data_IF_322458388210
#
_entry.id   IF_322458388210
#
_cell.length_a   1.000
_cell.length_b   1.000
_cell.length_c   1.000
_cell.angle_alpha   90.00
_cell.angle_beta   90.00
_cell.angle_gamma   90.00
#
_symmetry.space_group_name_H-M   'P 1'
#
loop_
_entity.id
_entity.type
_entity.pdbx_description
1 polymer ?
#
# COMPACT_ATOMS: atom_id res chain seq x y z
N UNK A 1 5.98 6.59 22.82
CA UNK A 1 4.42 6.22 22.88
C UNK A 1 4.00 5.44 21.46
N UNK A 2 2.93 4.25 21.94
CA UNK A 2 2.80 3.30 20.85
C UNK A 2 1.94 3.62 19.84
N UNK A 3 1.80 3.99 18.80
CA UNK A 3 0.83 3.89 17.93
C UNK A 3 1.19 2.45 17.12
N UNK A 4 0.26 1.41 17.51
CA UNK A 4 0.01 -0.06 17.03
C UNK A 4 -0.43 -0.36 15.63
N UNK A 5 -0.11 -0.85 14.69
CA UNK A 5 -0.88 -0.90 13.43
C UNK A 5 -3.00 -1.33 13.82
N UNK A 6 -2.58 -1.83 14.68
CA UNK A 6 -4.31 -2.59 15.54
C UNK A 6 -5.04 -1.21 15.39
N UNK A 7 -4.25 -0.08 15.91
CA UNK A 7 -5.30 1.27 16.04
C UNK A 7 -5.40 1.85 14.42
N UNK A 8 -4.78 1.64 13.40
CA UNK A 8 -5.08 2.03 11.92
C UNK A 8 -6.05 1.18 11.06
N UNK A 9 -5.93 -0.22 11.25
CA UNK A 9 -6.59 -1.01 11.34
C UNK A 9 -8.39 -0.32 11.38
N UNK A 10 -8.61 -0.34 13.29
CA UNK A 10 -9.39 -0.28 13.63
C UNK A 10 -10.30 1.19 12.89
N UNK A 11 -8.63 2.29 12.68
CA UNK A 11 -9.71 3.42 12.22
C UNK A 11 -9.92 3.48 10.59
N UNK A 12 -9.28 2.48 9.92
CA UNK A 12 -10.08 2.07 8.63
C UNK A 12 -11.39 1.62 8.32
N UNK A 13 -11.69 0.52 9.11
CA UNK A 13 -12.61 -0.56 9.90
C UNK A 13 -13.78 0.54 10.41
N UNK A 14 -13.22 1.68 10.91
CA UNK A 14 -14.15 2.79 11.65
C UNK A 14 -14.58 3.68 10.64
N UNK A 15 -14.02 4.13 10.03
CA UNK A 15 -14.38 5.16 8.59
C UNK A 15 -15.44 4.51 7.95
N UNK A 16 -15.02 3.06 7.47
CA UNK A 16 -16.08 2.50 7.35
C UNK A 16 -17.35 2.19 7.11
N UNK A 17 -17.20 2.40 9.00
CA UNK A 17 -18.56 1.56 9.75
C UNK A 17 -19.12 2.50 9.94
N UNK A 18 -18.43 4.47 9.73
CA UNK A 18 -19.60 5.26 10.63
C UNK A 18 -20.03 5.68 9.02
N UNK A 19 -21.81 5.62 8.92
CA UNK A 19 -22.58 6.05 8.41
C UNK A 19 -23.95 5.61 9.45
N UNK A 20 -24.30 6.47 10.26
CA UNK A 20 -25.65 6.24 10.97
C UNK A 20 -26.24 7.87 10.11
N UNK A 21 -27.30 7.72 9.72
CA UNK A 21 -28.74 9.03 9.39
C UNK A 21 -28.69 9.72 8.84
N UNK A 22 -28.42 8.15 7.50
CA UNK A 22 -29.29 9.09 6.41
C UNK A 22 -30.14 7.36 5.99
N UNK A 23 -31.13 7.29 5.25
CA UNK A 23 -32.37 6.30 4.93
C UNK A 23 -31.62 5.63 3.82
N UNK A 24 -31.35 4.30 3.66
CA UNK A 24 -30.76 3.57 2.80
C UNK A 24 -29.28 3.39 2.50
N UNK A 25 -28.28 3.40 2.86
CA UNK A 25 -26.94 3.18 2.92
C UNK A 25 -26.63 2.01 3.07
N UNK A 26 -26.41 1.40 1.44
CA UNK A 26 -26.16 0.38 1.23
C UNK A 26 -24.78 -0.11 1.04
N UNK A 27 -23.73 0.46 1.57
CA UNK A 27 -22.60 0.74 1.66
C UNK A 27 -22.07 -0.93 3.18
N UNK A 28 -23.26 -1.09 3.55
CA UNK A 28 -22.77 -2.49 4.49
C UNK A 28 -22.65 -3.90 3.85
N UNK A 29 -22.66 -4.24 2.93
CA UNK A 29 -22.62 -5.21 1.75
C UNK A 29 -21.14 -6.02 1.45
N UNK A 30 -20.24 -4.94 0.87
CA UNK A 30 -19.16 -4.82 -0.03
C UNK A 30 -18.16 -5.28 0.56
N UNK A 31 -17.86 -5.37 1.79
CA UNK A 31 -16.37 -6.10 2.44
C UNK A 31 -16.37 -7.69 1.98
N UNK A 32 -14.95 -7.77 1.29
CA UNK A 32 -14.47 -8.63 0.78
C UNK A 32 -13.91 -10.21 1.68
N UNK A 33 -12.86 -9.77 2.52
CA UNK A 33 -12.67 -10.50 3.72
C UNK A 33 -11.18 -9.76 4.61
N UNK A 34 -11.03 -10.19 5.39
CA UNK A 34 -9.75 -9.55 5.86
C UNK A 34 -9.21 -10.39 6.93
N UNK A 35 -8.01 -10.89 6.71
CA UNK A 35 -7.19 -12.12 7.36
C UNK A 35 -5.87 -11.41 8.26
N UNK A 36 -5.75 -11.70 9.22
CA UNK A 36 -4.90 -11.36 10.32
C UNK A 36 -3.78 -12.78 11.01
N UNK A 37 -3.24 -13.02 10.70
CA UNK A 37 -2.31 -14.44 10.57
C UNK A 37 -1.07 -13.73 11.24
N UNK A 38 -0.66 -14.75 12.57
CA UNK A 38 0.10 -14.70 13.26
C UNK A 38 1.67 -15.68 13.12
N UNK A 39 0.73 -16.60 12.39
CA UNK A 39 1.41 -18.00 12.15
C UNK A 39 1.65 -18.20 10.79
N UNK A 40 2.46 -17.27 9.86
CA UNK A 40 2.38 -17.12 8.54
C UNK A 40 3.47 -18.06 8.05
N UNK A 41 3.16 -19.41 7.33
CA UNK A 41 4.36 -20.55 6.72
C UNK A 41 4.43 -20.04 5.62
N UNK A 42 5.16 -20.97 5.15
CA UNK A 42 5.69 -21.35 3.82
C UNK A 42 5.54 -22.63 4.08
N UNK A 43 4.71 -23.20 2.75
CA UNK A 43 4.52 -24.82 2.55
C UNK A 43 5.45 -25.02 1.49
N UNK A 44 5.98 -24.36 0.08
CA UNK A 44 6.59 -24.83 -0.53
C UNK A 44 6.74 -23.23 -1.28
N UNK A 45 7.82 -22.51 -1.70
CA UNK A 45 8.32 -21.40 -2.60
C UNK A 45 7.26 -21.84 -4.15
N UNK A 46 6.39 -21.17 -4.57
CA UNK A 46 6.21 -19.83 -4.14
C UNK A 46 5.32 -19.50 -3.21
N UNK A 47 4.26 -21.09 -2.33
CA UNK A 47 3.23 -20.56 -1.93
C UNK A 47 3.13 -20.16 -0.36
N UNK A 48 2.68 -19.41 0.02
CA UNK A 48 2.47 -18.45 1.41
C UNK A 48 1.35 -19.29 1.78
N UNK A 49 1.49 -19.97 3.35
CA UNK A 49 0.35 -20.62 3.89
C UNK A 49 -0.24 -19.74 5.16
N UNK A 50 -1.52 -19.32 4.75
CA UNK A 50 -2.21 -18.62 5.91
C UNK A 50 -2.81 -19.55 6.28
N UNK A 51 -2.46 -19.77 7.97
CA UNK A 51 -2.87 -20.36 9.30
C UNK A 51 -4.34 -20.71 9.81
N UNK A 52 -4.65 -18.81 9.68
CA UNK A 52 -6.32 -18.35 10.16
C UNK A 52 -7.19 -18.31 8.68
N UNK A 53 -8.54 -18.64 9.10
CA UNK A 53 -9.54 -17.85 8.33
C UNK A 53 -9.54 -16.62 8.56
N UNK A 54 -10.59 -16.62 7.21
CA UNK A 54 -10.93 -14.60 7.28
C UNK A 54 -11.84 -14.24 8.70
N UNK A 55 -11.15 -13.13 9.19
CA UNK A 55 -11.53 -12.60 10.68
C UNK A 55 -13.03 -11.89 10.20
N UNK A 56 -13.80 -11.29 8.84
CA UNK A 56 -15.12 -11.41 8.73
C UNK A 56 -15.07 -11.77 7.13
N UNK A 57 -15.94 -12.36 6.65
CA UNK A 57 -17.15 -13.09 5.86
C UNK A 57 -17.97 -12.85 5.63
N UNK A 58 -18.74 -11.18 4.98
CA UNK A 58 -20.08 -11.40 5.00
C UNK A 58 -20.35 -10.88 3.51
N UNK A 59 -21.42 -11.21 2.62
CA UNK A 59 -21.52 -10.76 1.37
C UNK A 59 -20.42 -10.98 0.68
N UNK A 60 -19.58 -11.61 0.70
CA UNK A 60 -18.30 -11.61 0.29
C UNK A 60 -18.36 -11.34 -1.11
N UNK A 61 -17.46 -10.35 -1.69
CA UNK A 61 -17.20 -9.77 -2.77
C UNK A 61 -15.79 -10.77 -3.48
N UNK A 62 -15.05 -11.59 -2.33
CA UNK A 62 -13.75 -12.03 -2.46
C UNK A 62 -13.98 -13.37 -1.36
N UNK A 63 -13.63 -14.55 -2.10
CA UNK A 63 -13.83 -15.62 -1.14
C UNK A 63 -12.39 -16.13 -1.34
N UNK A 64 -12.21 -16.78 0.37
CA UNK A 64 -10.56 -17.33 0.54
C UNK A 64 -10.93 -19.00 1.06
N UNK A 65 -10.37 -19.86 0.41
CA UNK A 65 -10.24 -21.14 1.41
C UNK A 65 -8.80 -21.50 1.35
N UNK A 66 -8.79 -21.71 2.84
CA UNK A 66 -7.50 -22.13 3.14
C UNK A 66 -7.34 -23.49 3.22
N UNK A 67 -7.86 -24.28 2.60
CA UNK A 67 -8.02 -25.87 2.39
C UNK A 67 -7.32 -25.85 1.02
N UNK A 68 -7.11 -25.37 0.39
CA UNK A 68 -7.25 -25.46 -1.41
C UNK A 68 -5.05 -25.53 -1.02
N UNK A 69 -4.50 -26.02 -1.75
CA UNK A 69 -3.11 -26.05 -2.05
C UNK A 69 -2.54 -24.80 -2.78
N UNK A 70 -3.53 -24.33 -3.23
CA UNK A 70 -2.97 -22.71 -3.56
C UNK A 70 -3.98 -22.21 -2.87
N UNK A 71 -3.47 -21.38 -1.89
CA UNK A 71 -4.37 -20.58 -0.77
C UNK A 71 -4.03 -19.16 -1.55
N UNK A 72 -5.37 -19.03 -2.71
CA UNK A 72 -5.69 -18.11 -3.66
C UNK A 72 -7.04 -17.40 -3.12
N UNK A 73 -7.13 -16.02 -3.04
CA UNK A 73 -8.28 -15.60 -3.04
C UNK A 73 -8.75 -15.20 -4.35
N UNK A 74 -10.51 -15.73 -4.43
CA UNK A 74 -10.67 -16.15 -5.58
C UNK A 74 -12.26 -14.66 -5.84
N UNK A 75 -11.85 -13.74 -6.80
CA UNK A 75 -12.82 -12.78 -6.59
C UNK A 75 -14.75 -13.23 -6.55
N UNK A 76 -15.24 -13.05 -6.27
CA UNK A 76 -16.74 -13.00 -6.73
C UNK A 76 -17.52 -12.31 -7.38
N UNK A 77 -17.41 -10.96 -7.20
CA UNK A 77 -18.27 -9.60 -8.30
C UNK A 77 -17.31 -8.83 -8.97
N UNK A 78 -17.45 -8.39 -10.41
CA UNK A 78 -17.25 -7.30 -10.53
C UNK A 78 -16.98 -5.88 -10.34
N UNK A 79 -15.46 -5.65 -10.02
CA UNK A 79 -15.55 -4.10 -9.40
C UNK A 79 -14.12 -3.71 -9.45
N UNK A 80 -14.09 -2.39 -8.86
CA UNK A 80 -12.77 -1.96 -8.47
C UNK A 80 -12.52 -2.30 -6.78
N UNK A 81 -11.51 -3.14 -6.42
CA UNK A 81 -11.29 -3.85 -5.61
C UNK A 81 -9.98 -3.09 -4.82
N UNK A 82 -10.00 -2.76 -3.56
CA UNK A 82 -8.72 -1.74 -2.24
C UNK A 82 -8.32 -3.01 -1.47
N UNK A 83 -6.99 -3.48 -1.51
CA UNK A 83 -5.83 -4.24 -1.24
C UNK A 83 -4.87 -3.28 -0.45
N UNK A 84 -5.08 -3.98 1.29
CA UNK A 84 -4.55 -3.60 2.09
C UNK A 84 -3.46 -4.35 2.75
N UNK A 85 -2.16 -3.90 2.88
CA UNK A 85 -1.49 -4.94 3.50
C UNK A 85 -0.89 -4.34 4.41
N UNK A 86 -0.66 -5.08 5.69
CA UNK A 86 0.25 -4.78 6.76
C UNK A 86 1.55 -6.26 7.00
N UNK A 87 2.40 -5.95 6.40
CA UNK A 87 3.79 -6.87 6.96
C UNK A 87 5.17 -6.21 7.83
N UNK A 88 4.96 -6.95 8.71
CA UNK A 88 5.71 -6.84 10.21
C UNK A 88 6.98 -7.18 8.98
N UNK A 89 8.57 -6.12 9.38
CA UNK A 89 9.49 -6.54 8.95
C UNK A 89 10.32 -7.53 9.68
N UNK A 90 11.10 -8.51 9.57
CA UNK A 90 11.76 -9.39 10.39
C UNK A 90 13.34 -9.74 10.18
N UNK A 91 13.36 -8.84 9.49
CA UNK A 91 14.88 -9.24 9.63
C UNK A 91 15.67 -7.94 9.99
N UNK A 92 16.76 -8.91 11.05
CA UNK A 92 17.33 -8.01 11.82
C UNK A 92 18.46 -6.91 11.27
N UNK A 93 18.34 -5.50 11.63
CA UNK A 93 18.49 -4.42 10.60
C UNK A 93 20.28 -4.46 10.25
N UNK A 94 20.88 -5.57 11.11
CA UNK A 94 22.92 -5.51 10.73
C UNK A 94 22.73 -7.24 10.34
N UNK A 95 21.43 -7.93 9.76
CA UNK A 95 21.59 -9.21 9.09
C UNK A 95 23.06 -8.67 7.98
N UNK A 96 24.00 -10.51 8.13
CA UNK A 96 24.66 -10.29 7.05
C UNK A 96 24.20 -11.16 6.10
N UNK A 97 24.52 -10.71 5.20
CA UNK A 97 23.46 -11.08 3.26
C UNK A 97 23.32 -10.53 2.41
N UNK A 98 22.75 -10.58 1.59
CA UNK A 98 22.00 -9.82 0.71
C UNK A 98 20.61 -9.68 0.85
N UNK A 99 19.99 -8.75 -0.07
CA UNK A 99 18.63 -8.38 0.42
C UNK A 99 17.71 -9.55 0.37
N UNK A 100 16.78 -9.97 1.36
CA UNK A 100 15.82 -10.83 0.85
C UNK A 100 14.66 -10.67 -0.20
N UNK A 101 14.53 -11.24 -0.80
CA UNK A 101 13.46 -10.86 -1.83
C UNK A 101 12.09 -10.30 -1.61
N UNK A 102 11.86 -9.42 -2.05
CA UNK A 102 10.03 -8.99 -1.35
C UNK A 102 9.66 -10.18 -1.58
N UNK A 103 8.35 -9.88 -0.74
CA UNK A 103 6.54 -10.61 -1.24
C UNK A 103 6.30 -10.27 -2.46
N UNK A 104 5.45 -10.67 -3.81
CA UNK A 104 4.94 -10.15 -4.46
C UNK A 104 3.25 -10.31 -4.44
N UNK A 105 2.47 -9.08 -4.17
CA UNK A 105 0.86 -9.74 -4.18
C UNK A 105 0.45 -9.45 -5.90
N UNK A 106 0.42 -10.69 -6.12
CA UNK A 106 0.39 -11.29 -7.45
C UNK A 106 -1.61 -10.73 -7.39
N UNK A 107 -1.93 -9.90 -8.38
CA UNK A 107 -3.18 -9.72 -9.27
C UNK A 107 -3.51 -10.11 -10.06
N UNK A 108 -4.65 -10.85 -10.87
CA UNK A 108 -4.75 -11.11 -11.84
C UNK A 108 -5.47 -10.08 -12.55
N UNK A 109 -4.21 -9.87 -13.99
CA UNK A 109 -4.59 -8.78 -15.28
C UNK A 109 -3.63 -7.76 -14.94
N UNK A 110 -3.07 -7.73 -13.47
CA UNK A 110 -2.04 -6.40 -13.12
C UNK A 110 -0.41 -6.95 -13.10
N UNK A 111 0.39 -5.99 -13.25
CA UNK A 111 1.85 -6.20 -12.40
C UNK A 111 1.86 -6.74 -11.50
N UNK A 112 2.69 -7.33 -10.78
CA UNK A 112 2.54 -7.92 -9.68
C UNK A 112 3.27 -6.60 -8.78
N UNK A 113 2.69 -6.48 -7.58
CA UNK A 113 3.64 -5.19 -6.38
C UNK A 113 4.54 -5.77 -5.51
N UNK A 114 5.65 -5.36 -5.31
CA UNK A 114 6.65 -5.59 -4.33
C UNK A 114 5.93 -5.63 -2.75
N UNK A 115 6.03 -6.20 -1.75
CA UNK A 115 6.55 -6.35 -0.48
C UNK A 115 7.30 -6.23 0.35
N UNK A 116 7.97 -5.19 0.66
CA UNK A 116 9.22 -5.26 1.04
C UNK A 116 9.55 -5.26 2.33
N UNK A 117 10.29 -6.44 2.91
CA UNK A 117 10.73 -6.19 4.13
C UNK A 117 11.45 -5.16 4.33
N UNK A 118 10.73 -4.33 6.05
CA UNK A 118 11.56 -2.96 6.08
C UNK A 118 12.39 -3.20 7.64
N UNK A 119 12.71 -4.72 7.61
CA UNK A 119 13.61 -4.84 8.93
C UNK A 119 12.66 -5.00 10.23
N UNK A 120 13.03 -5.45 11.66
CA UNK A 120 12.78 -5.41 12.59
C UNK A 120 12.33 -4.40 13.53
N UNK A 121 10.80 -4.38 13.98
CA UNK A 121 10.43 -3.38 15.07
C UNK A 121 9.65 -2.18 13.83
N UNK A 122 9.56 -2.44 12.39
CA UNK A 122 9.06 -1.77 11.34
C UNK A 122 7.77 -2.29 10.62
N UNK A 123 7.02 -1.90 9.79
CA UNK A 123 5.52 -2.55 9.33
C UNK A 123 5.75 -1.75 7.81
N UNK A 124 5.81 -2.64 6.98
CA UNK A 124 5.62 -3.22 5.53
C UNK A 124 4.08 -2.38 5.05
N UNK A 125 3.84 -1.28 5.02
CA UNK A 125 2.61 -1.20 4.29
C UNK A 125 2.21 -0.20 3.10
N UNK A 126 1.19 -1.01 2.52
CA UNK A 126 1.11 -0.99 0.82
C UNK A 126 -0.61 -1.03 0.76
N UNK A 127 -0.92 -0.11 -0.37
CA UNK A 127 -2.24 0.08 -0.75
C UNK A 127 -2.53 -0.17 -2.60
N UNK A 128 -3.29 -1.02 -2.88
CA UNK A 128 -3.49 -0.88 -4.17
C UNK A 128 -5.19 -0.75 -4.51
N UNK A 129 -5.09 -0.67 -6.06
CA UNK A 129 -6.44 -0.80 -6.24
C UNK A 129 -6.33 -1.38 -7.30
N UNK A 130 -6.90 -2.27 -7.97
CA UNK A 130 -7.03 -3.05 -8.90
C UNK A 130 -8.73 -3.28 -9.42
N UNK A 131 -9.04 -2.87 -11.04
CA UNK A 131 -10.13 -3.54 -11.56
C UNK A 131 -10.41 -5.15 -12.05
N UNK A 132 -10.99 -5.78 -11.14
CA UNK A 132 -11.03 -7.03 -11.34
C UNK A 132 -12.91 -7.99 -11.93
N UNK A 133 -12.43 -9.02 -12.12
CA UNK A 133 -13.59 -9.70 -12.65
C UNK A 133 -14.25 -10.90 -11.92
N UNK A 134 -15.38 -11.07 -11.90
CA UNK A 134 -15.64 -12.50 -11.52
C UNK A 134 -14.76 -14.09 -11.48
N UNK A 135 -14.29 -14.67 -10.55
CA UNK A 135 -13.21 -15.52 -11.30
C UNK A 135 -11.84 -14.97 -11.46
N UNK A 136 -11.58 -13.84 -11.47
CA UNK A 136 -9.76 -12.97 -10.86
C UNK A 136 -9.55 -13.83 -9.95
N UNK A 137 -8.44 -14.08 -9.36
CA UNK A 137 -7.59 -14.16 -8.36
C UNK A 137 -6.79 -13.56 -7.95
N UNK A 138 -6.59 -13.56 -7.09
CA UNK A 138 -5.47 -12.43 -6.31
C UNK A 138 -4.65 -14.04 -4.84
N UNK A 139 -3.17 -13.68 -5.34
CA UNK A 139 -2.02 -14.46 -3.99
C UNK A 139 -1.01 -13.68 -3.32
N UNK A 140 -0.82 -14.11 -2.52
CA UNK A 140 0.90 -13.47 -1.76
C UNK A 140 1.82 -14.64 -2.33
N UNK A 141 2.69 -14.25 -3.03
CA UNK A 141 4.33 -15.15 -3.53
C UNK A 141 5.42 -14.96 -2.47
N UNK A 142 5.98 -15.82 -2.50
CA UNK A 142 7.22 -15.66 -1.56
C UNK A 142 7.81 -16.05 -2.98
N UNK A 143 9.54 -15.67 -3.11
CA UNK A 143 10.21 -15.69 -4.00
C UNK A 143 11.44 -16.84 -3.75
N UNK A 144 11.61 -16.38 -2.39
CA UNK A 144 12.93 -17.60 -1.38
C UNK A 144 12.46 -18.24 -0.22
N UNK A 145 13.14 -19.36 0.02
CA UNK A 145 12.65 -20.07 1.56
C UNK A 145 13.67 -18.95 2.51
N UNK A 146 12.55 -18.23 2.95
CA UNK A 146 12.93 -17.14 4.21
C UNK A 146 12.13 -17.26 5.13
N UNK A 147 12.45 -16.66 5.86
CA UNK A 147 11.15 -16.30 7.46
C UNK A 147 10.40 -15.55 6.85
N UNK A 148 9.10 -15.81 7.22
CA UNK A 148 7.79 -15.56 6.01
C UNK A 148 7.27 -14.81 7.10
N UNK A 149 6.92 -15.43 8.64
CA UNK A 149 6.22 -14.59 9.88
C UNK A 149 6.95 -14.11 10.93
N UNK A 150 5.85 -13.27 11.32
CA UNK A 150 6.61 -12.88 13.07
C UNK A 150 5.15 -12.97 14.06
N UNK A 151 5.78 -13.71 15.09
CA UNK A 151 4.44 -14.71 15.68
C UNK A 151 4.20 -13.65 16.87
N UNK A 152 4.84 -12.45 17.09
CA UNK A 152 4.45 -11.19 17.79
C UNK A 152 3.61 -9.99 17.22
N UNK A 153 3.86 -10.18 15.64
CA UNK A 153 2.86 -8.88 14.86
C UNK A 153 2.50 -9.55 13.60
N UNK A 154 1.50 -9.34 13.52
CA UNK A 154 0.59 -10.48 12.35
C UNK A 154 0.60 -9.58 11.05
N UNK A 155 0.76 -10.31 10.23
CA UNK A 155 0.75 -10.29 9.18
C UNK A 155 -0.68 -9.78 9.01
N UNK A 156 -1.19 -8.81 7.90
CA UNK A 156 -2.78 -8.11 7.95
C UNK A 156 -3.09 -8.01 6.27
N UNK A 157 -3.96 -9.07 5.95
CA UNK A 157 -4.29 -8.61 4.31
C UNK A 157 -5.91 -8.25 4.15
N UNK A 158 -6.08 -7.01 3.91
CA UNK A 158 -7.65 -7.15 3.85
C UNK A 158 -7.92 -6.69 2.75
N UNK A 159 -9.17 -7.23 1.55
CA UNK A 159 -9.68 -7.30 0.57
C UNK A 159 -11.19 -6.34 0.91
N UNK A 160 -11.81 -4.95 -0.02
CA UNK A 160 -12.51 -4.40 -0.34
C UNK A 160 -13.04 -3.93 -1.74
N UNK A 161 -14.71 -4.29 -1.68
CA UNK A 161 -14.86 -3.79 -2.71
C UNK A 161 -15.51 -2.73 -3.22
N UNK A 162 -14.71 -1.64 -3.74
CA UNK A 162 -14.90 -0.16 -3.63
C UNK A 162 -16.29 0.01 -4.55
N UNK A 163 -16.08 -0.37 -5.80
CA UNK A 163 -17.11 -0.14 -6.71
C UNK A 163 -17.53 -1.10 -7.57
N UNK A 164 -18.88 -1.81 -7.26
CA UNK A 164 -19.23 -2.71 -8.11
C UNK A 164 -19.33 -2.15 -9.65
N UNK A 165 -19.32 -3.10 -10.87
CA UNK A 165 -18.88 -2.74 -12.14
C UNK A 165 -20.55 -2.66 -12.30
N UNK A 166 -21.32 -2.06 -12.36
CA UNK A 166 -22.91 -1.54 -12.46
C UNK A 166 -23.44 -2.69 -13.82
N UNK A 167 -24.18 -3.53 -13.13
CA UNK A 167 -24.81 -4.75 -14.30
C UNK A 167 -25.99 -3.62 -15.54
N UNK A 168 -26.42 -2.70 -15.05
CA UNK A 168 -27.40 -1.85 -15.69
C UNK A 168 -26.81 -0.19 -16.40
N UNK A 169 -27.02 0.02 -17.20
CA UNK A 169 -26.69 1.96 -17.90
C UNK A 169 -27.46 2.90 -17.31
N UNK A 170 -27.35 2.59 -15.88
CA UNK A 170 -28.12 3.83 -15.21
C UNK A 170 -27.24 4.90 -14.84
N UNK A 171 -27.40 6.43 -14.84
CA UNK A 171 -26.80 7.23 -14.79
C UNK A 171 -25.36 6.98 -13.59
N UNK A 172 -24.21 7.15 -14.19
CA UNK A 172 -22.72 6.91 -13.80
C UNK A 172 -22.94 7.34 -12.52
N UNK A 173 -22.88 6.39 -11.38
CA UNK A 173 -22.68 6.57 -9.49
C UNK A 173 -21.48 7.42 -9.89
N UNK A 174 -20.83 8.60 -8.94
CA UNK A 174 -20.54 9.57 -8.64
C UNK A 174 -19.22 8.35 -8.28
N UNK A 175 -17.93 7.94 -9.44
CA UNK A 175 -16.91 7.65 -9.10
C UNK A 175 -15.92 7.92 -9.32
N UNK A 176 -14.80 8.17 -8.97
CA UNK A 176 -13.54 8.65 -9.33
C UNK A 176 -12.44 7.92 -8.23
N UNK A 177 -11.42 7.43 -8.59
CA UNK A 177 -10.73 6.98 -8.46
C UNK A 177 -9.15 6.73 -8.78
N UNK A 178 -8.17 6.31 -8.54
CA UNK A 178 -6.57 5.84 -8.92
C UNK A 178 -5.87 5.31 -8.15
N UNK A 179 -5.09 4.75 -8.76
CA UNK A 179 -3.79 3.82 -8.49
C UNK A 179 -2.25 3.97 -8.53
N UNK A 180 -1.48 4.45 -8.29
CA UNK A 180 -0.20 4.59 -8.89
C UNK A 180 0.46 4.54 -8.02
N UNK A 181 1.99 4.09 -8.83
CA UNK A 181 2.92 3.83 -8.04
C UNK A 181 4.45 4.56 -8.68
N UNK A 182 5.06 4.96 -8.12
CA UNK A 182 6.66 5.23 -8.72
C UNK A 182 7.64 4.73 -8.07
N UNK A 183 8.70 3.89 -8.31
CA UNK A 183 9.72 3.45 -8.31
C UNK A 183 10.91 4.33 -8.35
N UNK A 184 12.29 4.51 -8.19
CA UNK A 184 13.32 4.98 -8.20
C UNK A 184 13.33 6.56 -7.77
N UNK A 185 11.82 7.08 -6.73
CA UNK A 185 12.23 8.50 -7.08
C UNK A 185 13.32 8.79 -6.45
N UNK A 186 13.82 9.87 -6.81
CA UNK A 186 14.97 10.72 -6.12
C UNK A 186 14.26 11.61 -5.01
N UNK A 187 14.24 11.25 -4.32
CA UNK A 187 13.98 12.16 -3.15
C UNK A 187 15.01 12.92 -2.04
N UNK A 188 16.31 13.27 -3.09
CA UNK A 188 17.17 14.38 -2.61
C UNK A 188 17.30 15.67 -3.22
N UNK A 189 15.87 15.96 -3.46
CA UNK A 189 15.88 17.29 -4.16
C UNK A 189 14.92 17.88 -3.19
N UNK A 190 15.04 18.99 -1.96
CA UNK A 190 14.31 19.35 -1.82
C UNK A 190 12.87 20.35 -2.27
N UNK A 191 11.56 20.28 -1.87
CA UNK A 191 10.68 21.10 -2.08
C UNK A 191 9.89 20.84 -3.68
N UNK A 192 10.09 19.55 -4.09
CA UNK A 192 9.34 19.35 -5.52
C UNK A 192 8.37 18.75 -5.82
N UNK A 193 7.35 18.71 -6.65
CA UNK A 193 6.22 17.88 -6.93
C UNK A 193 7.03 16.98 -7.00
N UNK A 194 6.45 15.22 -6.65
CA UNK A 194 6.92 13.92 -7.34
C UNK A 194 5.76 13.97 -8.33
N UNK A 195 6.60 14.09 -9.60
CA UNK A 195 5.70 13.48 -11.10
C UNK A 195 5.91 12.00 -11.75
N UNK A 196 5.99 12.67 -12.77
CA UNK A 196 5.97 11.52 -13.85
C UNK A 196 5.65 10.01 -13.19
N UNK A 197 4.84 9.50 -12.62
CA UNK A 197 4.42 8.08 -12.39
C UNK A 197 4.47 7.44 -13.03
N UNK A 198 4.43 5.56 -12.90
CA UNK A 198 3.92 4.73 -14.02
C UNK A 198 2.70 4.95 -14.17
N UNK A 199 2.15 4.27 -15.71
CA UNK A 199 0.77 4.41 -15.55
C UNK A 199 -0.22 3.58 -14.67
N UNK A 200 -1.03 4.17 -14.09
CA UNK A 200 -2.03 4.13 -13.14
C UNK A 200 -2.46 2.41 -13.46
N UNK A 201 -2.38 1.61 -12.47
CA UNK A 201 -3.53 0.22 -12.37
C UNK A 201 -4.91 0.43 -12.34
N UNK A 202 -5.33 2.11 -11.85
CA UNK A 202 -7.09 1.87 -12.16
C UNK A 202 -6.86 4.02 -12.40
N UNK A 203 -7.63 4.45 -12.70
CA UNK A 203 -7.55 5.80 -13.14
C UNK A 203 -9.57 6.31 -13.35
N UNK A 204 -9.95 5.64 -12.84
CA UNK A 204 -11.62 6.07 -12.73
C UNK A 204 -11.76 7.34 -13.16
N UNK A 205 -12.22 7.68 -14.23
CA UNK A 205 -12.40 9.62 -14.36
C UNK A 205 -11.31 9.91 -15.16
N UNK A 206 -10.18 9.58 -15.57
CA UNK A 206 -8.91 10.13 -15.72
C UNK A 206 -8.42 11.34 -15.27
N UNK A 207 -8.53 11.41 -13.62
CA UNK A 207 -8.53 12.64 -13.11
C UNK A 207 -6.85 13.03 -12.17
N UNK A 208 -6.22 11.72 -12.20
CA UNK A 208 -5.02 11.66 -12.14
C UNK A 208 -3.93 11.65 -13.40
N UNK A 209 -3.41 12.64 -13.47
CA UNK A 209 -2.17 13.29 -14.42
C UNK A 209 -0.91 12.81 -13.88
N UNK A 210 -0.49 11.35 -14.75
CA UNK A 210 0.70 11.10 -13.99
C UNK A 210 1.85 11.72 -14.52
N UNK A 211 1.99 12.87 -15.87
CA UNK A 211 2.82 13.79 -15.88
C UNK A 211 3.58 14.52 -14.60
N UNK A 212 2.06 15.14 -14.06
CA UNK A 212 2.23 16.33 -13.32
C UNK A 212 1.96 15.75 -11.96
N UNK A 213 1.46 14.52 -11.92
CA UNK A 213 1.86 13.85 -10.37
C UNK A 213 0.10 14.20 -9.43
N UNK A 214 -0.55 15.38 -10.24
CA UNK A 214 -1.46 15.89 -9.53
C UNK A 214 -3.34 15.20 -9.69
N UNK A 215 -3.82 14.99 -8.97
CA UNK A 215 -5.03 14.56 -9.18
C UNK A 215 -6.01 15.62 -8.69
N UNK A 216 -7.20 15.61 -9.52
CA UNK A 216 -8.02 17.11 -9.67
C UNK A 216 -9.41 16.19 -9.37
N UNK A 217 -10.24 16.98 -8.11
CA UNK A 217 -11.66 16.09 -8.36
C UNK A 217 -12.12 16.57 -9.02
N UNK A 218 -13.02 15.99 -9.71
CA UNK A 218 -14.23 16.26 -10.32
C UNK A 218 -15.50 16.64 -9.91
N UNK A 219 -15.82 15.89 -8.87
CA UNK A 219 -16.88 16.20 -7.90
C UNK A 219 -16.55 16.56 -6.70
N UNK A 220 -17.69 17.79 -6.03
CA UNK A 220 -17.39 18.06 -4.68
C UNK A 220 -17.87 16.62 -3.41
N UNK A 221 -17.20 16.49 -2.85
CA UNK A 221 -17.33 15.04 -1.67
C UNK A 221 -16.63 14.39 -0.76
N UNK A 222 -16.31 13.73 0.07
CA UNK A 222 -15.43 13.15 0.44
C UNK A 222 -14.28 12.01 0.11
N UNK A 223 -12.97 12.79 0.16
CA UNK A 223 -11.77 11.71 -0.61
C UNK A 223 -11.43 10.92 0.37
N UNK A 224 -10.70 10.11 0.00
CA UNK A 224 -9.69 9.24 1.12
C UNK A 224 -8.19 8.73 0.03
N UNK A 225 -7.65 9.03 0.86
CA UNK A 225 -6.77 8.88 0.25
C UNK A 225 -5.13 8.28 0.70
N UNK A 226 -4.39 7.09 0.13
CA UNK A 226 -3.84 6.33 0.67
C UNK A 226 -2.31 6.55 0.10
N UNK A 227 -1.46 6.72 1.09
CA UNK A 227 0.14 7.45 0.75
C UNK A 227 1.60 6.50 1.74
N UNK A 228 2.10 5.94 0.82
CA UNK A 228 3.22 4.33 1.43
C UNK A 228 4.30 5.38 0.45
N UNK A 229 5.35 5.40 1.35
CA UNK A 229 6.42 6.28 0.58
C UNK A 229 7.67 4.60 1.18
N UNK A 230 8.34 3.73 0.55
CA UNK A 230 9.86 3.35 0.79
C UNK A 230 10.88 4.07 0.58
N UNK A 231 11.55 4.09 1.67
CA UNK A 231 12.82 5.54 1.79
C UNK A 231 14.25 4.28 2.01
N UNK A 232 14.95 4.26 0.77
CA UNK A 232 16.17 3.97 0.87
C UNK A 232 17.33 4.70 0.95
N UNK A 233 18.59 4.47 1.38
CA UNK A 233 20.01 5.70 1.28
C UNK A 233 20.84 4.66 0.43
N UNK A 234 21.25 5.53 -0.50
CA UNK A 234 22.79 5.00 -0.83
C UNK A 234 23.95 5.80 -0.56
N UNK A 235 23.51 6.97 0.34
CA UNK A 235 24.78 8.20 0.39
C UNK A 235 25.03 7.55 2.11
N UNK A 236 26.35 7.40 2.35
CA UNK A 236 27.03 6.98 3.26
C UNK A 236 26.14 8.33 4.88
N UNK A 237 25.48 7.67 6.10
CA UNK A 237 25.59 8.08 6.73
C UNK A 237 23.79 7.97 7.47
N UNK A 238 23.48 8.47 8.39
CA UNK A 238 21.94 9.08 8.72
C UNK A 238 21.08 10.47 7.93
N UNK A 239 19.99 9.98 7.44
CA UNK A 239 19.51 11.09 6.85
C UNK A 239 18.05 11.31 7.66
N UNK A 240 17.17 11.85 7.24
CA UNK A 240 15.61 12.01 7.32
C UNK A 240 15.54 12.85 5.72
N UNK A 241 14.09 11.82 5.46
CA UNK A 241 13.09 11.88 4.55
C UNK A 241 11.82 12.21 4.70
N UNK A 242 11.04 12.89 3.83
CA UNK A 242 9.13 13.26 4.03
C UNK A 242 8.91 13.94 2.93
N UNK A 243 8.31 13.25 2.92
CA UNK A 243 7.05 13.57 1.56
C UNK A 243 5.66 13.95 2.20
N UNK A 244 5.24 15.16 1.67
CA UNK A 244 3.74 15.89 1.81
C UNK A 244 2.53 15.79 1.31
N UNK A 245 1.91 15.11 1.76
CA UNK A 245 0.34 15.38 1.00
C UNK A 245 -0.23 16.42 1.05
N UNK A 246 -0.37 17.39 -0.28
CA UNK A 246 -0.85 18.22 -0.03
C UNK A 246 -2.48 18.49 -1.19
N UNK A 247 -3.38 19.97 -0.52
CA UNK A 247 -4.32 19.84 -0.89
C UNK A 247 -3.92 21.65 -1.73
N UNK A 248 -4.15 21.84 -3.00
CA UNK A 248 -4.04 23.40 -3.49
C UNK A 248 -2.90 23.81 -2.81
N UNK A 249 -1.87 23.57 -3.29
CA UNK A 249 -0.12 23.56 -2.59
C UNK A 249 -0.23 23.63 -1.11
N UNK A 250 -1.19 23.68 -0.26
CA UNK A 250 -0.99 23.51 1.35
C UNK A 250 -0.82 22.22 1.35
N UNK A 251 -0.02 21.88 3.00
CA UNK A 251 -0.01 20.17 3.52
C UNK A 251 -0.53 20.39 4.01
N UNK A 252 -1.44 19.15 4.08
CA UNK A 252 -2.25 18.74 5.28
C UNK A 252 -1.76 17.40 5.94
N UNK A 253 -0.87 16.76 5.50
CA UNK A 253 -0.12 15.65 6.27
C UNK A 253 0.93 15.47 5.47
N UNK A 254 1.85 14.66 6.33
CA UNK A 254 3.71 14.42 5.86
C UNK A 254 3.70 12.78 6.37
N UNK A 255 4.30 11.67 5.34
CA UNK A 255 5.31 10.54 6.23
C UNK A 255 7.05 11.23 6.25
N UNK A 256 7.47 10.51 6.82
CA UNK A 256 8.26 10.82 7.19
C UNK A 256 9.27 9.59 7.90
N UNK A 257 10.39 9.72 7.40
CA UNK A 257 11.38 8.35 8.27
C UNK A 257 12.95 9.08 8.68
N UNK A 258 13.60 8.70 9.08
CA UNK A 258 15.08 8.55 9.11
C UNK A 258 15.53 7.26 8.25
N UNK A 259 16.58 7.85 7.76
CA UNK A 259 16.81 6.74 6.77
C UNK A 259 18.41 6.32 6.82
N UNK A 260 19.20 4.91 7.03
CA UNK A 260 20.15 4.73 7.43
C UNK A 260 20.51 3.87 6.30
N UNK A 261 22.17 4.03 5.98
CA UNK A 261 22.77 3.61 4.59
C UNK A 261 24.09 2.34 5.65
N UNK A 262 23.63 1.17 4.87
CA UNK A 262 25.54 0.91 5.45
C UNK A 262 26.53 1.49 5.03
N UNK A 263 27.09 1.19 6.52
CA UNK A 263 29.08 1.88 6.31
C UNK A 263 29.99 1.01 5.45
N UNK A 264 30.28 2.20 4.26
CA UNK A 264 31.03 1.42 3.46
C UNK A 264 32.22 1.64 3.86
N UNK A 265 33.22 -0.11 4.43
CA UNK A 265 34.68 0.10 4.68
C UNK A 265 35.38 0.00 3.47
N UNK A 266 36.16 1.27 2.94
CA UNK A 266 37.01 0.72 2.26
C UNK A 266 38.33 -0.21 2.93
N UNK A 267 38.33 -1.58 2.06
CA UNK A 267 39.59 -2.36 2.89
C UNK A 267 40.17 -2.43 1.05
N UNK A 268 42.03 -3.12 1.48
CA UNK A 268 42.62 -2.76 0.39
C UNK A 268 42.26 -3.22 -0.81
N UNK A 269 41.02 -3.78 -0.99
CA UNK A 269 40.85 -4.37 -1.89
C UNK A 269 39.46 -4.12 -3.09
N UNK A 270 39.07 -3.30 -1.98
CA UNK A 270 37.86 -2.79 -3.06
C UNK A 270 36.79 -2.29 -1.95
N UNK A 271 35.67 -1.65 -2.29
CA UNK A 271 34.50 -1.09 -1.20
C UNK A 271 33.74 -3.26 -1.00
N UNK A 272 33.93 -3.11 0.34
CA UNK A 272 32.88 -3.95 1.46
C UNK A 272 31.91 -3.59 2.25
N UNK A 273 30.81 -3.95 1.65
CA UNK A 273 29.47 -3.54 2.19
C UNK A 273 28.97 -4.72 3.74
N UNK A 274 29.33 -4.72 4.52
CA UNK A 274 29.63 -5.46 5.60
C UNK A 274 27.82 -5.85 5.76
N UNK A 275 27.01 -5.31 5.74
CA UNK A 275 25.68 -5.47 6.36
C UNK A 275 24.64 -5.19 5.58
N UNK A 276 23.28 -5.47 5.24
CA UNK A 276 21.73 -4.96 4.22
C UNK A 276 21.78 -4.15 5.42
N UNK A 277 21.43 -3.33 5.03
CA UNK A 277 19.99 -2.16 5.58
C UNK A 277 18.30 -2.13 4.97
N UNK A 278 17.66 -2.54 5.88
CA UNK A 278 16.52 -2.15 5.33
C UNK A 278 15.75 -1.66 4.66
N UNK A 279 14.82 -1.01 3.82
CA UNK A 279 14.61 0.29 3.68
C UNK A 279 13.31 0.57 4.60
N UNK A 280 12.83 1.77 4.78
CA UNK A 280 12.12 2.06 5.59
C UNK A 280 10.77 2.07 5.39
N UNK A 281 9.95 1.61 5.85
CA UNK A 281 8.14 2.42 5.07
C UNK A 281 7.52 3.30 5.89
N UNK A 282 7.04 4.17 5.69
CA UNK A 282 6.25 5.34 6.23
C UNK A 282 5.25 5.37 5.46
N UNK A 283 3.46 5.37 6.04
CA UNK A 283 2.42 4.79 5.64
C UNK A 283 1.34 6.31 5.88
N UNK A 284 0.57 6.77 5.17
CA UNK A 284 -0.72 7.52 6.38
C UNK A 284 -2.13 7.58 4.86
N UNK A 285 -3.24 7.45 6.02
CA UNK A 285 -4.38 7.62 5.09
C UNK A 285 -5.16 8.85 5.88
N UNK A 286 -5.57 9.41 4.62
CA UNK A 286 -5.96 11.23 4.55
C UNK A 286 -7.02 11.30 4.19
N UNK A 287 -8.26 11.40 5.23
CA UNK A 287 -9.83 11.45 4.35
C UNK A 287 -10.11 13.11 4.52
N UNK A 288 -10.51 13.63 3.41
CA UNK A 288 -10.39 15.07 2.78
C UNK A 288 -11.39 15.34 2.12
N UNK A 289 -11.95 16.24 2.88
CA UNK A 289 -13.54 16.71 1.61
C UNK A 289 -12.77 17.92 0.68
N UNK A 290 -13.37 17.62 -0.36
CA UNK A 290 -13.01 18.68 -1.78
C UNK A 290 -13.55 19.21 -2.49
N UNK A 291 -13.20 20.51 -3.21
CA UNK A 291 -14.74 20.75 -3.98
C UNK A 291 -14.09 20.54 -5.20
N UNK A 292 -15.20 20.70 -6.34
CA UNK A 292 -14.95 20.33 -7.64
C UNK A 292 -13.46 21.16 -8.39
N UNK A 293 -12.58 20.82 -8.98
CA UNK A 293 -10.98 21.35 -9.18
C UNK A 293 -10.27 21.39 -8.19
N UNK A 294 -10.26 21.25 -6.62
CA UNK A 294 -9.16 20.80 -5.83
C UNK A 294 -7.86 20.07 -6.26
N UNK A 295 -7.09 20.29 -6.09
CA UNK A 295 -6.10 19.28 -6.43
C UNK A 295 -5.28 19.25 -5.52
N UNK A 296 -5.18 17.68 -5.39
CA UNK A 296 -4.01 17.04 -4.07
C UNK A 296 -2.76 16.22 -5.14
N UNK A 297 -1.89 16.77 -4.76
CA UNK A 297 -0.08 16.70 -5.33
C UNK A 297 0.88 16.05 -3.77
N UNK A 298 1.54 15.03 -4.11
CA UNK A 298 2.59 14.73 -3.17
C UNK A 298 3.95 15.81 -3.65
N UNK A 299 4.41 15.79 -2.75
CA UNK A 299 5.81 16.97 -2.43
C UNK A 299 7.25 16.35 -1.02
N UNK A 300 7.71 16.57 -2.14
CA UNK A 300 8.98 16.00 -1.41
C UNK A 300 9.62 17.50 -0.43
N UNK A 301 9.19 16.64 1.06
CA UNK A 301 9.58 18.39 1.90
C UNK A 301 11.21 18.37 2.55
N UNK A 302 11.93 16.85 2.90
CA UNK A 302 13.38 16.98 3.17
C UNK A 302 13.27 16.00 2.53
N UNK A 303 14.78 16.55 2.42
CA UNK A 303 15.91 15.73 1.13
C UNK A 303 17.57 15.92 1.46
N UNK A 304 17.73 14.84 2.30
CA UNK A 304 18.97 14.41 2.35
C UNK A 304 19.71 13.17 1.28
N UNK A 305 20.81 14.24 0.97
CA UNK A 305 21.53 13.96 -0.75
C UNK A 305 21.83 12.36 -0.28
N UNK A 306 21.29 11.44 -1.69
CA UNK A 306 21.44 10.07 -1.92
C UNK A 306 20.21 9.24 -1.14
N UNK A 307 19.42 9.68 -1.02
CA UNK A 307 17.91 9.20 -0.79
C UNK A 307 17.29 9.08 -1.88
N UNK A 308 16.68 8.18 -2.05
CA UNK A 308 15.72 7.23 -3.34
C UNK A 308 14.77 6.69 -2.68
N UNK A 309 13.78 6.53 -3.31
CA UNK A 309 12.56 5.24 -2.67
C UNK A 309 11.50 5.12 -3.74
N UNK A 310 10.48 4.71 -3.23
CA UNK A 310 9.14 3.95 -4.10
C UNK A 310 7.94 4.98 -3.43
N UNK A 311 7.09 5.16 -4.67
CA UNK A 311 5.65 5.89 -3.48
C UNK A 311 4.94 5.15 -4.06
N UNK A 312 3.80 4.53 -3.70
CA UNK A 312 2.23 4.21 -3.95
C UNK A 312 1.88 4.95 -3.15
N UNK A 313 0.50 5.14 -4.14
CA UNK A 313 -0.19 6.75 -3.49
C UNK A 313 -1.63 5.90 -4.30
N UNK A 314 -2.65 6.28 -3.73
CA UNK A 314 -4.38 6.00 -3.66
C UNK A 314 -4.83 6.48 -3.40
N UNK A 315 -6.35 7.02 -4.41
CA UNK A 315 -7.16 8.19 -3.55
C UNK A 315 -8.67 7.39 -4.54
N UNK A 316 -9.49 7.94 -3.89
CA UNK A 316 -11.00 7.36 -3.95
C UNK A 316 -12.59 8.50 -3.23
N UNK A 317 -12.77 8.87 -4.10
CA UNK A 317 -14.12 9.08 -3.86
C UNK A 317 -15.05 8.60 -2.83
N UNK A 318 -15.38 8.58 -1.99
CA UNK A 318 -16.46 7.84 -0.93
C UNK A 318 -18.02 8.21 -0.79
N UNK A 319 -18.00 9.88 -0.88
CA UNK A 319 -19.85 10.67 -0.77
C UNK A 319 -19.59 11.53 -1.75
#
# INVERSE_FOLDING_TARGET
MASGPSYMLLCILMLMIVRESVASSKFLNDFGLCIVDKALTLSSVPDLTFSTDPVVERGSAASFDKMQVTQLIEINDDGTYLFIIHRAGIIDMDSPGPPPRPFLLAISNTPDVEIVDTGEGSISTMHVLADLKRGDSVSITVQDDDDVGDEKRPFIFSVFLLYHTPIVSFPRARQSAFSVKLDNVVLSVADSIIKNFDSPTVNIGDEFDRSTGAYTAPFEGLYVFHLAVTFSSKADGEGKAAVAFQKNGITKAQVSDKVRSAQTTEIFRGPYVDYYVPPQNSAITVAQNLNQGDKITLRNVIAVSGVSGSVTFVGYLLS
#
